data_IF_703151036196
#
_entry.id   IF_703151036196
#
_cell.length_a   1.000
_cell.length_b   1.000
_cell.length_c   1.000
_cell.angle_alpha   90.00
_cell.angle_beta   90.00
_cell.angle_gamma   90.00
#
_symmetry.space_group_name_H-M   'P 1'
#
loop_
_entity.id
_entity.type
_entity.pdbx_description
1 polymer ?
#
# COMPACT_ATOMS: atom_id res chain seq x y z
N UNK A 1 6.16 3.50 -8.02
CA UNK A 1 5.04 4.16 -7.79
C UNK A 1 4.05 4.88 -7.49
N UNK A 2 3.45 5.70 -6.87
CA UNK A 2 2.35 5.96 -6.38
C UNK A 2 1.23 5.52 -6.34
N UNK A 3 0.44 5.48 -6.08
CA UNK A 3 -0.76 4.98 -6.20
C UNK A 3 -1.56 5.63 -6.50
N UNK A 4 -1.51 6.88 -7.21
CA UNK A 4 -2.19 7.41 -8.07
C UNK A 4 -2.00 7.58 -9.44
N UNK A 5 -0.16 7.29 -9.51
CA UNK A 5 -0.61 6.38 -10.68
C UNK A 5 -0.61 5.17 -11.60
N UNK A 6 -1.17 4.44 -10.13
CA UNK A 6 -2.04 2.95 -10.77
C UNK A 6 -2.91 3.44 -11.21
N UNK A 7 -3.73 4.21 -10.32
CA UNK A 7 -5.42 4.89 -10.90
C UNK A 7 -5.19 5.54 -11.62
N UNK A 8 -4.19 6.20 -12.57
CA UNK A 8 -4.42 6.99 -13.59
C UNK A 8 -4.01 5.99 -14.97
N UNK A 9 -3.55 4.92 -14.97
CA UNK A 9 -3.44 3.92 -15.83
C UNK A 9 -3.89 2.64 -16.00
N UNK A 10 -5.04 2.75 -15.12
CA UNK A 10 -6.34 2.12 -14.69
C UNK A 10 -7.86 2.65 -15.96
N UNK A 11 -7.60 4.03 -15.33
CA UNK A 11 -8.07 5.16 -15.91
C UNK A 11 -8.07 5.29 -17.73
N UNK A 12 -6.77 5.28 -17.73
CA UNK A 12 -6.72 4.91 -19.21
C UNK A 12 -7.02 3.81 -20.40
N UNK A 13 -7.05 2.63 -19.49
CA UNK A 13 -7.04 1.70 -19.95
C UNK A 13 -8.59 1.78 -20.10
N UNK A 14 -9.63 1.75 -18.96
CA UNK A 14 -10.70 1.96 -19.12
C UNK A 14 -11.44 3.22 -20.52
N UNK A 15 -11.12 4.37 -20.59
CA UNK A 15 -11.32 5.43 -21.60
C UNK A 15 -11.16 4.99 -22.92
N UNK A 16 -10.11 4.21 -22.94
CA UNK A 16 -9.93 3.73 -24.34
C UNK A 16 -10.33 1.88 -24.11
N UNK A 17 -11.23 1.67 -23.54
CA UNK A 17 -11.51 0.45 -23.73
C UNK A 17 -10.95 -0.79 -24.05
N UNK A 18 -9.81 -0.49 -23.42
CA UNK A 18 -8.69 -1.60 -23.46
C UNK A 18 -8.67 -2.81 -22.34
N UNK A 19 -8.58 -3.95 -22.73
CA UNK A 19 -8.17 -5.11 -20.97
C UNK A 19 -6.90 -5.13 -21.52
N UNK A 20 -6.04 -4.99 -20.17
CA UNK A 20 -5.04 -5.22 -20.32
C UNK A 20 -4.38 -6.97 -20.08
N UNK A 21 -3.14 -7.25 -20.27
CA UNK A 21 -2.67 -8.76 -20.05
C UNK A 21 -2.94 -8.93 -18.26
N UNK A 22 -3.40 -9.98 -17.98
CA UNK A 22 -3.45 -10.30 -16.45
C UNK A 22 -2.07 -9.60 -15.89
N UNK A 23 -0.74 -10.17 -15.95
CA UNK A 23 0.14 -9.83 -16.05
C UNK A 23 0.65 -8.13 -15.88
N UNK A 24 0.02 -7.45 -17.16
CA UNK A 24 0.19 -6.17 -17.02
C UNK A 24 -0.87 -5.92 -16.01
N UNK A 25 -1.74 -6.04 -15.80
CA UNK A 25 -2.51 -5.31 -14.00
C UNK A 25 -2.02 -5.64 -12.96
N UNK A 26 -1.42 -7.08 -12.77
CA UNK A 26 -1.07 -7.23 -11.53
C UNK A 26 0.42 -6.44 -11.50
N UNK A 27 1.04 -5.91 -12.20
CA UNK A 27 2.32 -5.57 -12.35
C UNK A 27 1.91 -3.72 -11.85
N UNK A 28 0.69 -3.31 -12.02
CA UNK A 28 0.24 -1.46 -12.17
C UNK A 28 -0.14 -1.85 -10.78
N UNK A 29 -0.87 -2.88 -10.40
CA UNK A 29 -1.36 -2.75 -8.66
C UNK A 29 -0.87 -3.21 -7.57
N UNK A 30 0.50 -3.87 -8.20
CA UNK A 30 1.49 -3.93 -7.11
C UNK A 30 1.74 -3.31 -6.64
N UNK A 31 2.43 -1.53 -6.89
CA UNK A 31 3.00 -0.54 -6.13
C UNK A 31 1.76 0.04 -5.21
N UNK A 32 0.26 -0.40 -5.37
CA UNK A 32 -0.79 0.69 -5.15
C UNK A 32 -1.32 -0.39 -3.74
N UNK A 33 -1.23 -1.66 -3.80
CA UNK A 33 -1.61 -2.61 -3.15
C UNK A 33 -0.39 -2.54 -1.23
N UNK A 34 0.75 -2.39 -1.79
CA UNK A 34 1.89 -2.75 -0.58
C UNK A 34 1.82 -1.97 0.38
N UNK A 35 2.00 -0.34 -0.41
CA UNK A 35 2.59 0.72 0.09
C UNK A 35 1.67 1.57 1.20
N UNK A 36 0.36 1.45 0.93
CA UNK A 36 -0.66 2.32 1.64
C UNK A 36 -0.91 1.54 2.85
N UNK A 37 -0.79 0.49 3.33
CA UNK A 37 -1.48 -0.50 3.78
C UNK A 37 0.11 -0.75 4.93
N UNK A 38 1.10 -1.34 4.64
CA UNK A 38 2.60 -1.73 5.01
C UNK A 38 3.15 -0.38 5.76
N UNK A 39 3.06 0.64 4.87
CA UNK A 39 3.52 1.68 6.00
C UNK A 39 3.05 2.97 6.81
N UNK A 40 1.79 2.82 6.62
CA UNK A 40 0.74 2.80 8.21
C UNK A 40 1.11 2.09 9.18
N UNK A 41 0.67 0.86 9.32
CA UNK A 41 0.74 -0.34 9.84
C UNK A 41 2.11 -0.08 10.52
N UNK A 42 3.04 -0.29 9.70
CA UNK A 42 4.29 -0.06 10.59
C UNK A 42 4.46 1.16 11.19
N UNK A 43 4.43 2.19 11.04
CA UNK A 43 4.29 3.62 12.19
C UNK A 43 3.40 3.27 13.07
N UNK A 44 2.25 2.60 13.41
CA UNK A 44 1.27 2.89 13.88
C UNK A 44 1.42 1.66 14.93
N UNK A 45 1.97 0.45 14.72
CA UNK A 45 2.25 -0.13 15.26
C UNK A 45 4.31 -0.74 16.20
N UNK A 46 4.75 0.01 15.39
CA UNK A 46 6.45 0.46 16.20
C UNK A 46 6.11 1.36 17.31
N UNK A 47 4.84 2.12 17.51
CA UNK A 47 5.05 3.32 18.46
C UNK A 47 4.02 2.39 19.90
N UNK A 48 3.40 1.39 19.44
CA UNK A 48 2.70 0.47 20.80
C UNK A 48 3.91 -0.40 21.37
N UNK A 49 5.09 -0.93 20.39
CA UNK A 49 5.92 -1.92 20.64
C UNK A 49 6.57 -1.46 21.71
N UNK A 50 6.80 0.08 21.57
CA UNK A 50 8.48 0.37 22.47
C UNK A 50 7.90 0.96 23.88
N UNK A 51 6.12 0.83 24.16
CA UNK A 51 5.65 1.44 25.06
C UNK A 51 5.29 0.13 26.31
N UNK A 52 5.01 -0.93 25.16
CA UNK A 52 4.96 -2.24 26.25
C UNK A 52 6.46 -2.78 26.29
N UNK A 53 7.38 -2.37 25.60
CA UNK A 53 8.80 -3.48 25.78
C UNK A 53 9.28 -2.39 26.88
N UNK A 54 8.33 -1.21 27.88
CA UNK A 54 9.35 -0.26 28.82
C UNK A 54 8.62 -1.11 30.16
N UNK A 55 9.88 -2.18 30.54
CA UNK A 55 9.58 -2.66 32.04
C UNK A 55 9.41 -1.84 33.09
N UNK A 56 9.51 -0.17 32.71
CA UNK A 56 9.15 1.07 34.08
C UNK A 56 7.89 1.25 34.10
N UNK A 57 6.89 0.57 33.26
CA UNK A 57 5.43 1.24 32.89
C UNK A 57 4.13 0.41 33.87
N UNK A 58 4.98 -0.99 34.36
CA UNK A 58 4.21 -1.87 35.18
C UNK A 58 4.20 -1.90 36.66
N UNK A 59 4.73 -0.95 37.31
CA UNK A 59 4.85 -0.49 38.60
C UNK A 59 4.47 0.77 39.28
#
# INVERSE_FOLDING_TARGET
ASVCRAYLVEAKWHHAKQIPRLEEYLNNIRAAMTSPILLPAYFFLSHNIEEQANPAAAI
#
